data_IF_565759933375
#
_entry.id   IF_565759933375
#
_cell.length_a   1.000
_cell.length_b   1.000
_cell.length_c   1.000
_cell.angle_alpha   90.00
_cell.angle_beta   90.00
_cell.angle_gamma   90.00
#
_symmetry.space_group_name_H-M   'P 1'
#
loop_
_entity.id
_entity.type
_entity.pdbx_description
1 polymer ?
#
# COMPACT_ATOMS: atom_id res chain seq x y z
N UNK A 1 -28.84 -17.62 53.58
CA UNK A 1 -27.91 -18.20 52.08
C UNK A 1 -28.44 -18.83 51.25
N UNK A 2 -28.14 -18.73 50.21
CA UNK A 2 -28.69 -18.71 49.02
C UNK A 2 -28.97 -20.46 48.49
N UNK A 3 -30.29 -20.58 47.84
CA UNK A 3 -30.13 -21.62 46.71
C UNK A 3 -29.96 -22.34 45.78
N UNK A 4 -29.81 -23.39 46.08
CA UNK A 4 -29.50 -24.59 45.09
C UNK A 4 -29.69 -24.24 43.63
N UNK A 5 -28.81 -24.13 42.81
CA UNK A 5 -28.77 -24.06 41.39
C UNK A 5 -29.24 -25.71 41.00
N UNK A 6 -30.33 -25.87 40.57
CA UNK A 6 -31.20 -27.17 40.15
C UNK A 6 -30.50 -27.17 38.55
N UNK A 7 -30.12 -27.81 37.95
CA UNK A 7 -29.90 -27.84 36.82
C UNK A 7 -31.00 -28.77 36.06
N UNK A 8 -31.87 -28.15 35.04
CA UNK A 8 -33.21 -28.79 34.54
C UNK A 8 -33.02 -30.43 34.34
N UNK A 9 -33.13 -31.37 35.10
CA UNK A 9 -33.32 -33.03 34.73
C UNK A 9 -34.08 -32.61 33.31
N UNK A 10 -33.67 -33.16 32.39
CA UNK A 10 -34.50 -33.43 30.97
C UNK A 10 -35.24 -34.59 31.62
N UNK A 11 -36.66 -34.59 31.66
CA UNK A 11 -37.60 -35.62 32.25
C UNK A 11 -37.73 -36.12 30.42
N UNK A 12 -37.36 -37.69 30.75
CA UNK A 12 -37.59 -38.62 29.32
C UNK A 12 -38.70 -38.60 28.62
N UNK A 13 -39.75 -38.61 29.12
CA UNK A 13 -41.55 -37.95 28.10
C UNK A 13 -40.93 -36.57 27.22
N UNK A 14 -40.70 -35.70 28.60
CA UNK A 14 -40.25 -34.16 27.61
C UNK A 14 -39.18 -34.59 26.38
N UNK A 15 -37.92 -35.45 26.45
CA UNK A 15 -37.39 -35.60 25.37
C UNK A 15 -38.07 -36.59 23.99
N UNK A 16 -38.54 -37.23 24.42
CA UNK A 16 -39.17 -37.96 23.09
C UNK A 16 -40.24 -37.33 22.47
N UNK A 17 -41.10 -36.24 23.53
CA UNK A 17 -42.03 -35.40 23.13
C UNK A 17 -41.08 -34.44 22.09
N UNK A 18 -40.02 -33.84 22.28
CA UNK A 18 -39.57 -33.22 21.56
C UNK A 18 -38.92 -33.44 20.30
N UNK A 19 -37.96 -34.98 20.57
CA UNK A 19 -37.93 -35.83 19.23
C UNK A 19 -38.98 -36.19 18.15
N UNK A 20 -40.14 -36.30 18.71
CA UNK A 20 -41.28 -36.64 17.91
C UNK A 20 -41.68 -34.97 17.36
N UNK A 21 -41.61 -33.34 17.65
CA UNK A 21 -41.61 -32.47 17.13
C UNK A 21 -41.03 -32.55 15.65
N UNK A 22 -39.26 -32.55 16.31
CA UNK A 22 -38.72 -32.54 15.52
C UNK A 22 -38.62 -33.52 14.37
N UNK A 23 -39.02 -34.50 14.56
CA UNK A 23 -39.60 -35.18 13.71
C UNK A 23 -40.61 -35.37 12.15
N UNK A 24 -41.49 -34.63 13.34
CA UNK A 24 -42.74 -33.71 12.23
C UNK A 24 -42.43 -32.83 11.46
N UNK A 25 -41.41 -31.48 11.97
CA UNK A 25 -41.00 -30.38 11.36
C UNK A 25 -40.29 -31.01 10.10
N UNK A 26 -38.98 -32.08 10.36
CA UNK A 26 -38.37 -32.52 9.47
C UNK A 26 -38.66 -33.05 8.32
N UNK A 27 -40.19 -33.70 8.50
CA UNK A 27 -41.28 -34.24 7.89
C UNK A 27 -42.21 -33.12 6.86
N UNK A 28 -42.32 -32.08 7.45
CA UNK A 28 -43.07 -30.58 6.84
C UNK A 28 -42.25 -30.57 5.61
N UNK A 29 -42.65 -30.11 4.45
CA UNK A 29 -41.76 -29.85 3.55
C UNK A 29 -41.39 -28.07 3.85
N UNK A 30 -42.70 -28.03 3.98
CA UNK A 30 -42.61 -26.46 4.08
C UNK A 30 -41.69 -25.76 5.04
N UNK A 31 -41.89 -26.56 6.09
CA UNK A 31 -40.60 -26.18 7.32
C UNK A 31 -39.10 -26.19 6.50
N UNK A 32 -39.01 -27.47 5.90
CA UNK A 32 -37.45 -28.01 5.50
C UNK A 32 -37.23 -26.89 4.36
N UNK A 33 -38.23 -26.21 3.25
CA UNK A 33 -37.81 -24.89 2.40
C UNK A 33 -37.17 -23.86 3.20
N UNK A 34 -38.14 -23.75 4.02
CA UNK A 34 -37.53 -22.22 5.10
C UNK A 34 -36.46 -22.43 5.31
N UNK A 35 -36.20 -23.41 5.82
CA UNK A 35 -34.70 -23.68 6.96
C UNK A 35 -33.62 -23.55 5.57
N UNK A 36 -34.01 -24.33 4.74
CA UNK A 36 -33.06 -24.40 3.04
C UNK A 36 -32.81 -22.67 2.92
N UNK A 37 -33.66 -21.71 2.62
CA UNK A 37 -33.78 -20.62 1.58
C UNK A 37 -33.15 -19.30 3.08
N UNK A 38 -33.40 -20.03 4.24
CA UNK A 38 -32.78 -19.84 5.21
C UNK A 38 -31.21 -19.59 5.28
N UNK A 39 -30.83 -20.80 5.28
CA UNK A 39 -29.05 -21.33 5.15
C UNK A 39 -29.10 -20.78 4.30
N UNK A 40 -29.41 -20.31 2.70
CA UNK A 40 -28.62 -20.57 1.72
C UNK A 40 -28.67 -18.63 1.67
N UNK A 41 -29.49 -17.91 1.78
CA UNK A 41 -29.52 -16.64 2.86
C UNK A 41 -28.04 -16.10 3.24
N UNK A 42 -28.00 -17.05 4.15
CA UNK A 42 -27.07 -17.05 5.52
C UNK A 42 -25.56 -17.10 4.83
N UNK A 43 -24.95 -18.20 3.99
CA UNK A 43 -24.22 -18.64 2.97
C UNK A 43 -24.05 -17.40 1.95
N UNK A 44 -25.06 -16.73 0.95
CA UNK A 44 -24.40 -15.86 0.35
C UNK A 44 -24.03 -14.51 0.68
N UNK A 45 -24.65 -14.18 2.35
CA UNK A 45 -24.27 -13.12 3.01
C UNK A 45 -22.84 -13.39 3.77
N UNK A 46 -22.13 -14.30 3.97
CA UNK A 46 -21.34 -15.05 4.31
C UNK A 46 -20.08 -15.10 3.43
N UNK A 47 -20.34 -15.11 1.84
CA UNK A 47 -19.29 -15.32 1.15
C UNK A 47 -19.14 -13.56 0.54
N UNK A 48 -20.20 -13.03 0.48
CA UNK A 48 -20.53 -11.53 0.13
C UNK A 48 -19.29 -10.97 1.42
N UNK A 49 -19.63 -11.22 2.35
CA UNK A 49 -18.44 -10.80 3.49
C UNK A 49 -17.03 -10.86 3.50
N UNK A 50 -16.89 -12.25 2.97
CA UNK A 50 -15.41 -13.01 2.41
C UNK A 50 -14.86 -12.28 1.29
N UNK A 51 -15.61 -11.92 0.40
CA UNK A 51 -15.68 -10.80 -0.84
C UNK A 51 -15.40 -9.62 -0.66
N UNK A 52 -15.58 -8.75 0.42
CA UNK A 52 -15.52 -7.10 1.06
C UNK A 52 -13.81 -7.51 2.17
N UNK A 53 -13.95 -8.42 2.13
CA UNK A 53 -12.58 -8.63 3.39
C UNK A 53 -11.22 -9.05 2.37
N UNK A 54 -11.97 -9.97 1.19
CA UNK A 54 -10.98 -9.60 0.12
C UNK A 54 -10.29 -8.52 -0.61
N UNK A 55 -11.07 -8.07 -0.87
CA UNK A 55 -10.89 -6.73 -2.03
C UNK A 55 -10.58 -5.45 -0.78
N UNK A 56 -10.61 -5.32 0.24
CA UNK A 56 -10.03 -4.48 1.37
C UNK A 56 -8.35 -5.47 1.56
N UNK A 57 -8.51 -6.49 1.78
CA UNK A 57 -7.09 -6.82 2.10
C UNK A 57 -5.88 -6.64 0.54
N UNK A 58 -6.89 -7.33 -0.49
CA UNK A 58 -5.71 -6.38 -1.83
C UNK A 58 -5.30 -5.15 -1.92
N UNK A 59 -6.55 -4.08 -1.51
CA UNK A 59 -6.56 -2.52 -1.47
C UNK A 59 -5.35 -2.45 -0.53
N UNK A 60 -5.58 -2.73 0.88
CA UNK A 60 -3.89 -3.25 1.77
C UNK A 60 -2.69 -3.22 1.07
N UNK A 61 -2.61 -4.04 -0.21
CA UNK A 61 -1.52 -4.77 0.10
C UNK A 61 -0.73 -4.13 -1.46
N UNK A 62 -1.88 -2.90 -1.74
CA UNK A 62 -1.40 -2.10 -3.12
C UNK A 62 -0.73 -0.49 -2.63
N UNK A 63 -1.45 -0.48 -1.10
CA UNK A 63 -1.18 1.19 -0.53
C UNK A 63 0.16 0.68 0.23
N UNK A 64 0.29 -0.22 0.69
CA UNK A 64 1.69 -1.04 1.10
C UNK A 64 2.66 -0.69 0.35
N UNK A 65 2.78 -1.20 -1.06
CA UNK A 65 3.86 -1.23 -2.16
C UNK A 65 3.94 0.40 -2.25
N UNK A 66 3.12 1.17 -2.66
CA UNK A 66 2.96 2.82 -3.06
C UNK A 66 3.98 3.40 -1.80
N UNK A 67 3.17 2.87 -1.06
CA UNK A 67 4.02 3.66 0.10
C UNK A 67 4.95 3.26 0.57
N UNK A 68 6.09 2.57 0.20
CA UNK A 68 6.98 1.98 0.09
C UNK A 68 8.26 2.45 -0.36
N UNK A 69 7.11 2.65 -1.87
CA UNK A 69 8.12 3.41 -3.52
C UNK A 69 8.31 4.81 -3.06
N UNK A 70 7.12 5.47 -2.60
CA UNK A 70 7.09 6.61 -2.49
C UNK A 70 8.09 6.71 -1.16
N UNK A 71 8.47 6.35 0.24
CA UNK A 71 9.24 6.32 0.93
C UNK A 71 10.43 6.05 0.91
N UNK A 72 11.09 4.88 -0.26
CA UNK A 72 12.53 4.55 -0.84
C UNK A 72 12.84 6.17 -2.12
N UNK A 73 12.08 6.52 -2.84
CA UNK A 73 11.79 7.62 -3.55
C UNK A 73 12.55 8.87 -2.80
N UNK A 74 11.60 9.02 -1.65
CA UNK A 74 12.46 10.06 -1.09
C UNK A 74 13.42 10.18 -0.21
N UNK A 75 13.60 8.96 0.60
CA UNK A 75 15.08 8.47 0.99
C UNK A 75 16.30 8.81 -0.27
N UNK A 76 16.02 8.28 -1.51
CA UNK A 76 16.83 8.41 -2.46
C UNK A 76 17.21 10.09 -2.78
N UNK A 77 16.18 11.14 -3.14
CA UNK A 77 16.20 12.61 -3.02
C UNK A 77 16.99 13.24 -2.06
N UNK A 78 16.74 12.82 -0.40
CA UNK A 78 17.02 13.13 0.49
C UNK A 78 18.77 13.24 0.74
N UNK A 79 18.90 11.60 -0.05
CA UNK A 79 20.31 11.20 -0.04
C UNK A 79 21.42 12.39 -1.29
N UNK A 80 20.83 12.34 -2.51
CA UNK A 80 21.36 13.16 -3.59
C UNK A 80 21.00 14.51 -2.85
N UNK A 81 20.11 15.32 -2.18
CA UNK A 81 20.41 16.57 -1.91
C UNK A 81 21.56 17.10 -0.83
N UNK A 82 21.73 15.68 0.24
CA UNK A 82 22.65 15.85 1.31
C UNK A 82 24.12 15.68 0.75
N UNK A 83 24.23 14.90 -0.43
CA UNK A 83 25.49 15.04 -1.29
C UNK A 83 25.60 15.80 -1.95
N UNK A 84 24.81 16.53 -2.65
CA UNK A 84 24.82 17.96 -3.08
C UNK A 84 25.46 19.15 -1.96
N UNK A 85 24.62 19.24 -1.02
CA UNK A 85 25.15 20.36 -0.15
C UNK A 85 26.53 20.06 0.27
N UNK A 86 26.89 18.55 0.70
CA UNK A 86 28.42 18.74 0.73
C UNK A 86 29.04 18.82 -0.66
N UNK A 87 28.90 18.86 -1.95
CA UNK A 87 29.85 19.01 -3.07
C UNK A 87 29.66 20.58 -3.24
N UNK A 88 28.58 21.00 -2.98
CA UNK A 88 28.88 22.65 -3.09
C UNK A 88 29.52 23.57 -2.15
N UNK A 89 29.74 22.32 -0.64
CA UNK A 89 30.71 22.95 -0.15
C UNK A 89 31.92 22.48 0.14
N UNK A 90 32.29 21.68 -0.39
CA UNK A 90 33.91 21.09 -1.03
C UNK A 90 33.90 22.37 -2.04
N UNK A 91 33.69 22.59 -3.10
CA UNK A 91 33.38 23.45 -4.29
C UNK A 91 33.48 24.77 -3.92
N UNK A 92 32.73 25.20 -2.80
CA UNK A 92 32.75 26.64 -2.07
C UNK A 92 34.65 26.56 -1.77
N UNK A 93 34.97 25.73 -0.59
CA UNK A 93 36.31 25.74 -0.10
C UNK A 93 37.23 25.59 -0.91
N UNK A 94 37.00 25.12 -2.25
CA UNK A 94 38.21 25.04 -3.22
C UNK A 94 38.48 26.03 -3.80
N UNK A 95 37.28 26.97 -4.26
CA UNK A 95 37.04 28.31 -4.55
C UNK A 95 37.96 29.04 -3.42
N UNK A 96 37.44 29.85 -2.36
CA UNK A 96 37.71 30.47 -1.07
C UNK A 96 39.26 30.39 -1.01
N UNK A 97 39.49 28.73 -1.10
CA UNK A 97 41.16 28.80 -0.73
C UNK A 97 42.25 29.84 -1.37
N UNK A 98 42.31 29.31 -2.75
CA UNK A 98 42.86 29.87 -3.67
C UNK A 98 43.02 31.64 -3.55
N UNK A 99 41.76 31.85 -3.66
CA UNK A 99 40.96 33.39 -3.23
C UNK A 99 41.44 34.19 -2.42
N UNK A 100 42.37 33.46 -0.92
CA UNK A 100 42.77 33.80 0.04
C UNK A 100 44.63 34.00 -0.29
N UNK A 101 44.98 32.75 -1.33
CA UNK A 101 46.33 32.59 -1.75
C UNK A 101 46.68 33.61 -2.79
N UNK A 102 46.49 34.86 -2.53
CA UNK A 102 47.31 35.42 -3.45
C UNK A 102 47.18 35.46 -4.96
N UNK A 103 46.27 34.48 -5.71
CA UNK A 103 46.54 34.67 -7.55
C UNK A 103 46.20 35.56 -7.82
N UNK A 104 46.47 36.02 -9.28
CA UNK A 104 46.84 36.87 -9.84
C UNK A 104 45.32 37.08 -10.48
N UNK A 105 44.52 38.15 -10.40
CA UNK A 105 43.37 38.42 -10.67
C UNK A 105 42.74 37.62 -12.47
N UNK A 106 43.57 37.32 -13.30
CA UNK A 106 43.76 36.55 -14.53
C UNK A 106 43.32 35.09 -14.36
N UNK A 107 43.88 34.22 -13.56
CA UNK A 107 43.62 33.14 -13.28
C UNK A 107 42.25 33.07 -12.43
N UNK A 108 42.34 33.92 -11.27
CA UNK A 108 40.93 33.48 -11.03
C UNK A 108 39.19 33.48 -11.58
N UNK A 109 39.71 34.62 -12.62
CA UNK A 109 38.63 34.48 -13.42
C UNK A 109 38.49 33.45 -14.44
N UNK A 110 39.78 32.83 -14.86
CA UNK A 110 39.89 31.25 -15.67
C UNK A 110 39.03 30.52 -14.89
N UNK A 111 40.03 29.85 -13.43
CA UNK A 111 39.00 29.04 -12.71
C UNK A 111 37.71 29.10 -12.27
N UNK A 112 37.08 30.51 -12.24
CA UNK A 112 35.58 30.83 -12.61
C UNK A 112 34.81 30.07 -13.59
N UNK A 113 35.30 30.66 -15.01
CA UNK A 113 34.48 30.17 -15.78
C UNK A 113 35.10 28.74 -16.35
N UNK A 114 35.77 28.51 -16.23
CA UNK A 114 36.41 27.45 -17.09
C UNK A 114 36.14 25.85 -16.19
N UNK A 115 36.25 25.79 -15.40
CA UNK A 115 36.07 24.97 -14.08
C UNK A 115 34.64 24.90 -13.10
N UNK A 116 34.18 26.09 -12.50
CA UNK A 116 33.39 26.18 -11.81
C UNK A 116 32.02 26.08 -12.13
N UNK A 117 32.10 26.99 -13.77
CA UNK A 117 30.23 26.84 -14.39
C UNK A 117 30.11 25.59 -15.10
N UNK A 118 31.10 24.68 -15.80
CA UNK A 118 30.74 23.44 -15.84
C UNK A 118 30.50 22.86 -14.59
N UNK A 119 31.13 22.53 -14.08
CA UNK A 119 31.21 21.75 -12.79
C UNK A 119 29.56 21.85 -11.97
N UNK A 120 29.04 23.02 -11.72
CA UNK A 120 28.14 23.22 -11.59
C UNK A 120 26.85 22.84 -12.29
N UNK A 121 26.96 23.62 -13.51
CA UNK A 121 25.88 22.81 -14.70
C UNK A 121 25.84 21.02 -14.86
N UNK A 122 27.15 20.74 -15.04
CA UNK A 122 26.73 19.45 -15.47
C UNK A 122 26.24 18.05 -14.09
N UNK A 123 26.81 18.99 -12.92
CA UNK A 123 26.27 18.35 -11.79
C UNK A 123 24.20 18.60 -11.36
N UNK A 124 23.97 19.98 -11.40
CA UNK A 124 22.89 20.24 -11.62
C UNK A 124 22.18 19.98 -12.64
N UNK A 125 22.27 19.29 -13.98
CA UNK A 125 21.91 18.22 -14.98
C UNK A 125 21.74 16.71 -14.35
N UNK A 126 22.72 16.07 -13.75
CA UNK A 126 22.63 14.95 -13.23
C UNK A 126 21.59 15.19 -11.97
N UNK A 127 21.43 16.30 -11.47
CA UNK A 127 20.13 16.52 -10.14
C UNK A 127 19.06 16.42 -10.48
N UNK A 128 18.62 17.17 -11.90
CA UNK A 128 17.35 17.22 -12.85
C UNK A 128 17.13 15.84 -13.51
N UNK A 129 18.37 14.98 -13.87
CA UNK A 129 17.73 13.62 -14.50
C UNK A 129 17.81 12.38 -13.15
N UNK A 130 18.27 12.54 -11.90
CA UNK A 130 17.29 11.73 -11.34
C UNK A 130 16.21 12.20 -10.41
N UNK A 131 16.27 13.40 -10.58
CA UNK A 131 14.89 13.81 -10.05
C UNK A 131 13.61 13.13 -10.84
N UNK A 132 14.05 13.62 -12.36
CA UNK A 132 13.03 13.10 -13.58
C UNK A 132 12.86 11.59 -13.28
N UNK A 133 13.77 10.69 -13.56
CA UNK A 133 13.93 9.34 -13.17
C UNK A 133 13.06 8.88 -12.22
N UNK A 134 13.16 9.50 -11.10
CA UNK A 134 12.31 9.16 -10.01
C UNK A 134 10.92 9.72 -10.42
N UNK A 135 10.80 10.73 -10.55
CA UNK A 135 9.55 11.13 -11.26
C UNK A 135 8.68 9.64 -12.23
N UNK A 136 9.69 9.13 -13.17
CA UNK A 136 9.10 8.59 -14.22
C UNK A 136 9.14 7.28 -13.79
N UNK A 137 9.71 6.37 -12.61
CA UNK A 137 9.35 5.58 -12.27
C UNK A 137 7.84 5.24 -11.00
N UNK A 138 7.84 6.71 -10.52
CA UNK A 138 6.41 6.75 -9.61
C UNK A 138 5.41 7.08 -10.86
N UNK A 139 5.21 7.57 -12.49
CA UNK A 139 4.70 7.65 -13.51
C UNK A 139 4.39 6.49 -13.91
N UNK A 140 4.93 5.15 -14.27
CA UNK A 140 4.85 4.34 -14.22
C UNK A 140 4.26 3.04 -13.93
N UNK A 141 4.37 3.00 -12.66
CA UNK A 141 4.36 2.39 -11.58
C UNK A 141 2.61 3.04 -10.85
N UNK A 142 2.62 4.54 -10.87
CA UNK A 142 1.01 4.25 -11.10
C UNK A 142 -0.07 4.29 -11.78
N UNK A 143 0.69 4.06 -13.24
CA UNK A 143 -0.13 3.79 -14.01
C UNK A 143 -0.38 1.96 -14.46
N UNK A 144 0.64 1.15 -14.09
CA UNK A 144 0.25 -0.02 -13.87
C UNK A 144 -0.39 -0.84 -12.63
N UNK A 145 -0.57 0.47 -11.13
CA UNK A 145 -1.94 0.09 -10.46
C UNK A 145 -2.77 0.54 -11.35
N UNK A 146 -3.26 1.28 -12.13
CA UNK A 146 -4.14 1.90 -12.64
C UNK A 146 -4.47 1.25 -13.91
N UNK A 147 -4.04 0.46 -14.53
CA UNK A 147 -4.06 -0.57 -15.56
C UNK A 147 -4.69 -1.61 -14.73
N UNK A 148 -4.14 -2.53 -13.93
CA UNK A 148 -4.25 -3.27 -13.02
C UNK A 148 -6.04 -3.40 -13.00
N UNK A 149 -6.42 -1.91 -12.52
CA UNK A 149 -7.81 -2.14 -11.93
C UNK A 149 -9.00 -2.22 -13.42
N UNK A 150 -8.16 -1.84 -14.31
CA UNK A 150 -9.00 -1.35 -15.12
C UNK A 150 -9.46 -2.00 -16.81
N UNK A 151 -7.92 -3.09 -16.53
CA UNK A 151 -7.66 -4.31 -17.87
C UNK A 151 -8.74 -5.87 -16.74
N UNK A 152 -9.34 -5.81 -15.67
CA UNK A 152 -9.94 -6.75 -15.02
C UNK A 152 -11.06 -7.39 -16.07
N UNK A 153 -12.09 -6.35 -16.62
CA UNK A 153 -13.54 -7.05 -17.54
C UNK A 153 -12.76 -6.68 -18.72
N UNK A 154 -12.13 -7.59 -19.39
CA UNK A 154 -12.76 -8.47 -20.55
C UNK A 154 -13.08 -9.73 -21.04
N UNK A 155 -14.19 -9.57 -20.83
CA UNK A 155 -14.99 -11.11 -21.46
C UNK A 155 -14.89 -12.08 -20.97
N UNK A 156 -15.79 -12.38 -20.17
CA UNK A 156 -16.74 -13.44 -20.23
C UNK A 156 -18.11 -13.10 -19.49
N UNK A 157 -19.34 -13.47 -20.20
CA UNK A 157 -20.53 -14.22 -20.46
C UNK A 157 -21.37 -13.71 -21.22
N UNK A 158 -22.35 -14.57 -22.36
CA UNK A 158 -23.11 -14.72 -22.45
C UNK A 158 -24.32 -14.00 -22.13
#
# INVERSE_FOLDING_TARGET
MSATEANPVTDPETQSIMEDLIAKMGADESFTEYANDQHTQLQMYIEQCRAHLNILAEDRQLYRQMYLEKHRAHLAQERVERWWEKFIGIVTIAVQFPFSISLPDDERLLIAQNIYLPLLYTARRYFTFVEISSSHSLGKYGMDCLKRNIGGDEVNSF
#
